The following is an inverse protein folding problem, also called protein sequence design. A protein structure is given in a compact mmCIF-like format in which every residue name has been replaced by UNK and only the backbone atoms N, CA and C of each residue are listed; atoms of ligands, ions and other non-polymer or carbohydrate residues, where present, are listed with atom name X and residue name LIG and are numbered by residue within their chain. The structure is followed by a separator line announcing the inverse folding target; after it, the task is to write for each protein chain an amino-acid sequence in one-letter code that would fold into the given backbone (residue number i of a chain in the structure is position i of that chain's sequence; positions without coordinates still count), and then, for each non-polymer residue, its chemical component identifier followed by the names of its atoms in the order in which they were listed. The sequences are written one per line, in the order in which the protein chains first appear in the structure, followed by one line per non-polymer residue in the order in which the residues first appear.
data_IF_242388062122
#
_entry.id   IF_242388062122
#
_cell.length_a   1.000
_cell.length_b   1.000
_cell.length_c   1.000
_cell.angle_alpha   90.00
_cell.angle_beta   90.00
_cell.angle_gamma   90.00
#
_symmetry.space_group_name_H-M   'P 1'
#
loop_
_entity.id
_entity.type
_entity.pdbx_description
1 polymer ?
#
# COMPACT_ATOMS: atom_id res chain seq x y z
N UNK A 1 16.59 -21.18 -18.10
CA UNK A 1 16.19 -20.18 -17.15
C UNK A 1 15.39 -20.72 -16.27
N UNK A 2 15.40 -20.69 -14.98
CA UNK A 2 14.03 -21.82 -13.96
C UNK A 2 12.94 -21.05 -13.37
N UNK A 3 11.97 -20.97 -14.07
CA UNK A 3 10.74 -20.48 -13.95
C UNK A 3 10.49 -20.55 -12.64
N UNK A 4 10.54 -19.51 -11.39
CA UNK A 4 10.59 -19.41 -10.55
C UNK A 4 8.70 -19.54 -10.09
N UNK A 5 8.48 -21.14 -9.55
CA UNK A 5 6.87 -21.47 -9.79
C UNK A 5 6.45 -20.82 -8.33
N UNK A 6 6.22 -19.79 -8.28
CA UNK A 6 5.13 -18.84 -7.15
C UNK A 6 4.61 -20.43 -6.39
N UNK A 7 4.42 -20.69 -5.43
CA UNK A 7 3.38 -21.75 -4.62
C UNK A 7 2.16 -21.09 -4.95
N UNK A 8 1.18 -21.97 -5.49
CA UNK A 8 -0.49 -21.88 -5.77
C UNK A 8 -1.09 -21.54 -4.69
N UNK A 9 -1.10 -21.67 -3.32
CA UNK A 9 -1.71 -20.66 -2.28
C UNK A 9 -1.15 -19.59 -2.23
N UNK A 10 -0.15 -18.94 -2.38
CA UNK A 10 0.64 -17.68 -2.66
C UNK A 10 0.01 -16.94 -3.74
N UNK A 11 -0.28 -17.71 -4.86
CA UNK A 11 -0.92 -17.08 -6.06
C UNK A 11 -2.73 -16.77 -5.66
N UNK A 12 -3.14 -17.41 -5.14
CA UNK A 12 -4.07 -18.00 -4.87
C UNK A 12 -4.08 -16.58 -3.50
N UNK A 13 -3.97 -16.16 -3.14
CA UNK A 13 -4.20 -15.40 -2.14
C UNK A 13 -3.57 -13.69 -2.62
N UNK A 14 -2.83 -13.77 -3.47
CA UNK A 14 -2.28 -12.71 -4.26
C UNK A 14 -3.20 -12.28 -5.45
N UNK A 15 -4.18 -13.12 -6.04
CA UNK A 15 -5.45 -12.77 -6.93
C UNK A 15 -6.30 -12.16 -6.09
N UNK A 16 -6.52 -13.03 -5.12
CA UNK A 16 -7.90 -12.38 -3.88
C UNK A 16 -7.62 -11.44 -3.12
N UNK A 17 -6.33 -10.64 -3.36
CA UNK A 17 -6.21 -9.46 -2.90
C UNK A 17 -6.43 -8.55 -4.45
N UNK A 18 -6.05 -8.44 -5.20
CA UNK A 18 -5.75 -7.84 -6.49
C UNK A 18 -7.25 -7.71 -6.81
N UNK A 19 -8.16 -8.70 -6.71
CA UNK A 19 -9.18 -8.63 -7.51
C UNK A 19 -10.36 -7.70 -6.35
N UNK A 20 -9.47 -7.39 -5.08
CA UNK A 20 -10.47 -6.32 -4.28
C UNK A 20 -10.25 -5.01 -4.35
N UNK A 21 -9.00 -4.51 -5.30
CA UNK A 21 -8.56 -3.34 -5.73
C UNK A 21 -7.54 -2.71 -4.37
N UNK A 22 -6.75 -1.63 -5.40
CA UNK A 22 -5.91 -1.19 -3.84
C UNK A 22 -6.43 0.22 -3.76
N UNK A 23 -6.48 0.54 -2.68
CA UNK A 23 -6.94 1.69 -1.95
C UNK A 23 -5.54 2.72 -1.49
N UNK A 24 -5.98 3.51 -1.28
CA UNK A 24 -5.27 4.74 -0.44
C UNK A 24 -4.85 3.94 1.39
N UNK A 25 -3.54 3.94 1.56
CA UNK A 25 -3.31 3.71 2.77
C UNK A 25 -2.82 5.11 4.09
N UNK A 26 -3.82 5.74 4.67
CA UNK A 26 -3.63 7.12 5.08
C UNK A 26 -4.27 6.96 6.21
N UNK A 27 -3.58 7.40 7.34
CA UNK A 27 -3.89 7.34 8.52
C UNK A 27 -3.67 6.32 9.43
N UNK A 28 -3.40 5.20 9.34
CA UNK A 28 -3.53 3.85 9.95
C UNK A 28 -4.86 3.19 8.98
N UNK A 29 -5.63 3.30 8.22
CA UNK A 29 -6.96 3.15 7.55
C UNK A 29 -6.62 3.44 6.20
N UNK A 30 -7.10 1.63 4.97
CA UNK A 30 -7.62 1.75 4.17
C UNK A 30 -8.69 2.71 3.68
N UNK A 31 -8.50 3.71 2.54
CA UNK A 31 -9.75 4.81 1.95
C UNK A 31 -9.62 4.86 0.43
N UNK A 32 -10.76 4.53 0.28
CA UNK A 32 -11.57 4.91 -1.53
C UNK A 32 -11.06 6.21 -1.69
N UNK A 33 -10.80 6.45 -2.81
CA UNK A 33 -10.80 7.74 -3.41
C UNK A 33 -12.04 8.55 -3.11
N UNK A 34 -12.26 9.92 -2.77
CA UNK A 34 -12.85 10.59 -2.74
C UNK A 34 -13.82 11.23 -3.57
N UNK A 35 -13.53 11.15 -5.05
CA UNK A 35 -14.17 11.02 -6.10
C UNK A 35 -14.73 9.18 -6.34
N UNK A 36 -14.45 9.03 -6.10
CA UNK A 36 -14.88 7.38 -6.09
C UNK A 36 -14.23 6.74 -7.63
N UNK A 37 -13.18 7.54 -8.44
CA UNK A 37 -12.74 6.94 -9.16
C UNK A 37 -11.18 6.54 -9.05
N UNK A 38 -10.75 5.02 -10.23
CA UNK A 38 -10.05 4.28 -10.14
C UNK A 38 -9.38 3.87 -11.28
N UNK A 39 -8.06 3.79 -11.20
CA UNK A 39 -7.17 3.50 -13.05
C UNK A 39 -6.57 1.63 -13.04
N UNK A 40 -7.12 1.31 -14.01
CA UNK A 40 -6.52 0.34 -14.39
C UNK A 40 -4.94 0.04 -14.14
N UNK A 41 -4.29 -0.77 -13.66
CA UNK A 41 -2.92 -1.32 -13.61
C UNK A 41 -2.83 -2.40 -14.52
N UNK A 42 -2.40 -2.36 -15.35
CA UNK A 42 -1.77 -3.29 -16.58
C UNK A 42 -1.01 -4.55 -16.54
N UNK A 43 -0.67 -5.66 -16.30
CA UNK A 43 0.30 -6.35 -16.50
C UNK A 43 1.39 -6.01 -17.49
N UNK A 44 2.88 -5.64 -17.02
CA UNK A 44 3.58 -5.35 -18.21
C UNK A 44 3.52 -6.63 -19.10
N UNK A 45 4.12 -8.02 -18.81
CA UNK A 45 4.28 -9.18 -19.49
C UNK A 45 3.15 -9.27 -20.64
N UNK A 46 1.61 -9.03 -19.89
CA UNK A 46 0.56 -9.61 -21.13
C UNK A 46 -0.33 -8.31 -21.61
N UNK A 47 -0.24 -7.12 -20.84
CA UNK A 47 -0.97 -5.63 -21.11
C UNK A 47 -2.50 -5.53 -20.69
N UNK A 48 -2.78 -7.10 -19.87
CA UNK A 48 -4.38 -7.54 -19.20
C UNK A 48 -4.25 -6.84 -17.87
N UNK A 49 -5.48 -6.23 -17.61
CA UNK A 49 -5.57 -5.59 -16.30
C UNK A 49 -5.74 -6.48 -14.87
N UNK A 50 -4.52 -5.92 -14.62
CA UNK A 50 -3.77 -7.18 -13.35
C UNK A 50 -4.78 -6.47 -11.88
N UNK A 51 -5.19 -5.40 -11.92
CA UNK A 51 -5.94 -4.75 -10.50
C UNK A 51 -6.55 -3.15 -10.82
N UNK A 52 -7.26 -2.68 -10.24
CA UNK A 52 -7.50 -1.39 -10.09
C UNK A 52 -7.22 -0.68 -8.89
N UNK A 53 -6.60 0.59 -8.93
CA UNK A 53 -6.10 1.68 -7.46
C UNK A 53 -6.88 2.42 -7.67
N UNK A 54 -7.53 3.00 -6.46
CA UNK A 54 -7.92 4.43 -5.85
C UNK A 54 -7.03 5.68 -6.64
N UNK A 55 -7.67 6.48 -7.57
CA UNK A 55 -7.34 7.76 -7.60
C UNK A 55 -7.30 8.33 -6.98
N UNK A 56 -5.75 8.84 -6.79
CA UNK A 56 -5.46 9.62 -5.86
C UNK A 56 -5.64 11.31 -6.20
N UNK A 57 -6.55 12.07 -5.38
CA UNK A 57 -6.96 13.81 -5.81
C UNK A 57 -6.21 14.97 -4.64
N UNK A 58 -6.78 16.27 -5.20
CA UNK A 58 -6.34 16.66 -3.78
C UNK A 58 -6.62 16.61 -2.67
N UNK A 59 -7.84 15.99 -1.93
CA UNK A 59 -8.33 15.50 -1.07
C UNK A 59 -7.70 14.49 -0.32
N UNK A 60 -7.30 13.76 -1.27
CA UNK A 60 -6.35 12.42 -0.30
C UNK A 60 -4.98 13.08 -0.01
N UNK A 61 -4.49 13.86 -0.67
CA UNK A 61 -3.44 14.40 -0.73
C UNK A 61 -3.48 15.53 0.50
N UNK A 62 -4.46 16.30 0.82
CA UNK A 62 -4.59 16.76 1.71
C UNK A 62 -4.75 16.40 3.41
N UNK A 63 -5.61 15.27 3.11
CA UNK A 63 -5.56 13.95 4.13
C UNK A 63 -4.26 13.47 4.27
N UNK A 64 -3.33 12.80 3.78
CA UNK A 64 -2.55 12.80 3.94
C UNK A 64 -1.28 12.99 4.36
N UNK A 65 -1.60 14.48 4.00
CA UNK A 65 -0.18 15.74 4.27
C UNK A 65 -0.74 15.97 5.74
N UNK A 66 -1.92 15.96 5.93
CA UNK A 66 -2.16 16.65 7.44
C UNK A 66 -2.44 15.36 8.47
N UNK A 67 -2.01 13.90 7.71
CA UNK A 67 -1.64 13.30 8.87
C UNK A 67 -0.59 12.56 9.01
N UNK A 68 0.42 12.95 8.11
CA UNK A 68 1.93 13.23 8.14
C UNK A 68 2.27 14.21 9.06
N UNK A 69 2.11 15.52 9.07
CA UNK A 69 1.88 16.38 10.47
C UNK A 69 1.91 16.25 11.31
N UNK A 70 0.79 15.29 11.90
CA UNK A 70 0.31 15.00 13.11
C UNK A 70 1.42 14.20 13.63
N UNK A 71 1.85 12.87 13.06
CA UNK A 71 2.81 11.94 13.17
C UNK A 71 4.06 12.40 13.43
N UNK A 72 4.24 13.02 12.33
CA UNK A 72 5.64 14.27 12.98
C UNK A 72 6.02 14.33 14.22
N UNK A 73 5.45 14.95 14.98
CA UNK A 73 5.27 15.65 16.69
C UNK A 73 5.53 14.36 17.40
N UNK A 74 5.32 13.24 17.58
CA UNK A 74 5.36 11.95 18.12
C UNK A 74 6.51 11.61 17.78
N UNK A 75 6.56 10.72 16.42
CA UNK A 75 7.44 9.85 15.91
C UNK A 75 8.75 10.77 15.02
N UNK A 76 8.79 11.83 15.45
CA UNK A 76 10.08 12.69 14.83
C UNK A 76 10.94 13.02 16.23
N UNK A 77 10.15 12.71 17.53
CA UNK A 77 10.73 12.72 18.70
C UNK A 77 10.95 11.14 19.15
N UNK A 78 10.55 10.31 18.88
CA UNK A 78 10.90 9.25 19.34
C UNK A 78 12.76 8.62 19.52
N UNK A 79 12.93 8.21 20.50
CA UNK A 79 14.91 7.86 20.00
C UNK A 79 14.82 7.15 18.78
N UNK A 80 15.99 7.21 18.20
CA UNK A 80 16.58 6.59 17.18
C UNK A 80 16.37 4.80 17.03
N UNK A 81 17.14 4.60 18.75
CA UNK A 81 16.59 3.11 19.04
C UNK A 81 15.24 2.75 19.39
N UNK A 82 14.41 3.08 19.53
CA UNK A 82 12.97 2.49 19.68
C UNK A 82 12.01 2.81 18.01
N UNK A 83 12.67 3.40 17.13
CA UNK A 83 11.97 3.48 15.45
C UNK A 83 13.28 2.57 14.98
N UNK A 84 14.24 2.09 15.16
CA UNK A 84 15.09 0.86 14.56
C UNK A 84 14.23 -0.33 15.05
N UNK A 85 13.48 -0.49 16.40
CA UNK A 85 12.59 -1.47 16.98
C UNK A 85 11.73 -1.79 15.92
N UNK A 86 10.74 -1.02 15.91
CA UNK A 86 9.76 -0.95 14.85
C UNK A 86 10.06 -0.97 13.35
N UNK A 87 11.59 -0.73 12.61
CA UNK A 87 11.50 -0.87 11.10
C UNK A 87 11.85 -2.52 11.01
N UNK A 88 12.91 -2.96 12.56
CA UNK A 88 13.58 -4.35 12.48
C UNK A 88 12.37 -5.13 12.05
N UNK A 89 11.42 -4.82 13.44
CA UNK A 89 10.33 -5.72 13.32
C UNK A 89 9.42 -5.51 11.85
N UNK A 90 9.41 -4.36 11.16
CA UNK A 90 8.56 -4.63 10.20
C UNK A 90 9.66 -5.48 9.12
N UNK A 91 10.70 -5.36 9.39
CA UNK A 91 11.61 -6.54 7.67
C UNK A 91 11.32 -7.69 8.43
N UNK A 92 10.85 -8.34 9.68
CA UNK A 92 10.42 -9.46 9.84
C UNK A 92 9.41 -10.24 9.03
N UNK A 93 8.17 -9.26 8.60
CA UNK A 93 7.31 -9.18 7.73
C UNK A 93 7.12 -9.50 6.59
N UNK A 94 8.55 -9.19 5.68
CA UNK A 94 8.29 -8.56 4.34
C UNK A 94 9.11 -9.81 3.99
#
# INVERSE_FOLDING_TARGET
MAEAVIPNAVRERMDAWLRKGLKHFIDGKFVDSASGETFSVPNPATGQELTRCALGGKAEIDLAAKAAVRAFKTWGRMAPAERGKLLRRWAQLM
#
